data_IF_835199423432
#
_entry.id   IF_835199423432
#
_cell.length_a   1.000
_cell.length_b   1.000
_cell.length_c   1.000
_cell.angle_alpha   90.00
_cell.angle_beta   90.00
_cell.angle_gamma   90.00
#
_symmetry.space_group_name_H-M   'P 1'
#
loop_
_entity.id
_entity.type
_entity.pdbx_description
1 polymer ?
#
# COMPACT_ATOMS: atom_id res chain seq x y z
N UNK A 1 35.82 14.46 -5.59
CA UNK A 1 34.82 15.44 -5.61
C UNK A 1 34.10 14.99 -6.99
N UNK A 2 33.56 14.10 -6.32
CA UNK A 2 32.12 13.66 -7.46
C UNK A 2 30.92 13.94 -7.19
N UNK A 3 30.86 14.75 -8.41
CA UNK A 3 29.58 15.35 -8.81
C UNK A 3 28.10 14.14 -8.62
N UNK A 4 27.88 14.47 -8.07
CA UNK A 4 26.67 13.76 -8.08
C UNK A 4 24.99 14.86 -8.73
N UNK A 5 25.24 14.26 -9.84
CA UNK A 5 23.97 14.56 -10.90
C UNK A 5 22.73 14.67 -10.13
N UNK A 6 22.03 15.49 -10.21
CA UNK A 6 20.67 15.70 -9.92
C UNK A 6 20.00 14.85 -10.40
N UNK A 7 20.04 13.79 -10.42
CA UNK A 7 18.99 12.72 -11.39
C UNK A 7 17.40 13.51 -10.99
N UNK A 8 17.13 13.10 -12.48
CA UNK A 8 15.85 13.98 -13.15
C UNK A 8 14.75 13.51 -11.86
N UNK A 9 13.92 15.06 -11.47
CA UNK A 9 12.57 14.73 -10.62
C UNK A 9 11.81 13.69 -11.08
N UNK A 10 11.77 12.57 -10.36
CA UNK A 10 10.75 11.45 -10.60
C UNK A 10 9.68 11.85 -10.32
N UNK A 11 8.56 13.03 -10.88
CA UNK A 11 7.23 12.49 -10.55
C UNK A 11 6.40 11.37 -10.07
N UNK A 12 5.95 11.37 -8.97
CA UNK A 12 5.44 10.34 -8.79
C UNK A 12 3.94 10.44 -8.38
N UNK A 13 3.11 10.30 -9.29
CA UNK A 13 2.37 10.27 -9.55
C UNK A 13 1.57 9.18 -9.13
N UNK A 14 0.60 9.27 -8.26
CA UNK A 14 -0.36 7.82 -7.45
C UNK A 14 -1.34 7.03 -8.91
N UNK A 15 -1.02 5.70 -8.79
CA UNK A 15 -1.15 5.19 -9.53
C UNK A 15 -2.56 3.88 -8.93
N UNK A 16 -3.68 3.66 -9.42
CA UNK A 16 -4.53 2.57 -8.70
C UNK A 16 -4.97 1.80 -9.97
N UNK A 17 -4.62 0.37 -10.09
CA UNK A 17 -4.82 -0.39 -10.52
C UNK A 17 -5.56 -1.29 -9.74
N UNK A 18 -7.21 -2.00 -10.37
CA UNK A 18 -7.95 -2.92 -10.16
C UNK A 18 -7.26 -4.08 -10.60
N UNK A 19 -6.64 -5.14 -9.81
CA UNK A 19 -5.78 -5.71 -9.66
C UNK A 19 -7.18 -7.14 -10.06
N UNK A 20 -8.23 -7.46 -9.19
CA UNK A 20 -9.36 -8.71 -8.94
C UNK A 20 -10.69 -7.64 -8.64
N UNK A 21 -11.76 -8.64 -8.95
CA UNK A 21 -13.45 -8.20 -7.76
C UNK A 21 -13.90 -9.58 -8.02
N UNK A 22 -14.67 -9.68 -7.25
CA UNK A 22 -16.05 -10.62 -7.19
C UNK A 22 -16.68 -10.46 -8.69
N UNK A 23 -16.92 -11.79 -9.00
CA UNK A 23 -17.43 -12.16 -10.36
C UNK A 23 -18.60 -11.87 -10.06
N UNK A 24 -19.13 -11.31 -11.12
CA UNK A 24 -20.64 -10.93 -10.58
C UNK A 24 -20.76 -10.52 -9.42
N UNK A 25 -20.41 -8.87 -9.06
CA UNK A 25 -20.66 -8.06 -7.95
C UNK A 25 -22.42 -8.37 -7.63
N UNK A 26 -22.90 -7.33 -8.18
CA UNK A 26 -24.20 -7.26 -8.12
C UNK A 26 -25.65 -8.54 -7.82
N UNK A 27 -25.39 -9.76 -9.06
CA UNK A 27 -25.66 -10.67 -8.23
C UNK A 27 -25.18 -11.35 -7.13
N UNK A 28 -24.04 -10.98 -6.75
CA UNK A 28 -23.78 -11.83 -5.59
C UNK A 28 -24.43 -11.18 -4.41
N UNK A 29 -24.46 -9.94 -4.05
CA UNK A 29 -25.28 -8.60 -3.25
C UNK A 29 -26.59 -8.92 -3.39
N UNK A 30 -27.24 -9.46 -4.67
CA UNK A 30 -28.67 -9.60 -4.74
C UNK A 30 -28.90 -10.95 -4.22
N UNK A 31 -28.01 -12.01 -4.30
CA UNK A 31 -28.82 -13.22 -3.70
C UNK A 31 -28.58 -13.44 -2.37
N UNK A 32 -27.52 -12.45 -1.68
CA UNK A 32 -27.19 -12.43 -0.36
C UNK A 32 -28.15 -11.62 0.64
N UNK A 33 -28.88 -10.73 -0.36
CA UNK A 33 -29.82 -9.84 0.18
C UNK A 33 -31.41 -10.62 -0.12
N UNK A 34 -31.05 -11.32 -1.12
CA UNK A 34 -32.53 -12.41 -1.38
C UNK A 34 -32.83 -13.52 -0.31
N UNK A 35 -31.54 -13.80 0.05
CA UNK A 35 -31.48 -15.33 1.16
C UNK A 35 -32.40 -14.67 2.24
N UNK A 36 -31.83 -13.48 2.46
CA UNK A 36 -32.62 -12.67 4.12
C UNK A 36 -34.21 -12.77 3.65
N UNK A 37 -34.81 -12.92 3.14
CA UNK A 37 -36.52 -12.34 3.06
C UNK A 37 -37.31 -13.92 1.71
N UNK A 38 -36.47 -15.35 1.85
CA UNK A 38 -36.91 -16.04 0.62
C UNK A 38 -36.72 -17.02 1.55
N UNK A 39 -37.93 -17.95 1.76
CA UNK A 39 -37.53 -19.56 1.92
C UNK A 39 -37.26 -20.45 1.02
N UNK A 40 -36.86 -20.32 -0.11
CA UNK A 40 -35.99 -20.75 -1.23
C UNK A 40 -34.48 -21.00 -1.26
N UNK A 41 -34.49 -22.49 -1.58
CA UNK A 41 -32.29 -22.40 -1.56
C UNK A 41 -31.87 -21.61 -2.38
N UNK A 42 -30.46 -21.79 -2.13
CA UNK A 42 -29.47 -20.66 -2.93
C UNK A 42 -29.92 -21.20 -4.10
N UNK A 43 -29.62 -22.39 -4.77
CA UNK A 43 -29.75 -22.57 -6.65
C UNK A 43 -31.21 -21.80 -6.78
N UNK A 44 -31.77 -22.13 -6.53
CA UNK A 44 -33.28 -21.27 -6.88
C UNK A 44 -33.37 -19.85 -7.00
N UNK A 45 -32.68 -19.19 -5.97
CA UNK A 45 -32.25 -17.91 -5.63
C UNK A 45 -31.53 -17.53 -7.18
N UNK A 46 -30.58 -18.32 -6.93
CA UNK A 46 -29.66 -17.79 -8.19
C UNK A 46 -29.67 -17.74 -9.59
N UNK A 47 -30.64 -19.06 -10.04
CA UNK A 47 -31.35 -19.08 -11.35
C UNK A 47 -32.41 -17.85 -11.23
N UNK A 48 -33.10 -17.77 -10.39
CA UNK A 48 -34.15 -16.85 -10.27
C UNK A 48 -33.86 -14.83 -10.53
N UNK A 49 -32.36 -15.35 -10.69
CA UNK A 49 -32.08 -13.71 -11.12
C UNK A 49 -31.30 -13.50 -12.24
N UNK A 50 -32.04 -12.71 -12.81
CA UNK A 50 -31.88 -12.39 -14.34
C UNK A 50 -31.44 -10.78 -13.94
N UNK A 51 -30.66 -10.20 -14.62
CA UNK A 51 -29.84 -9.28 -15.03
C UNK A 51 -30.57 -8.02 -14.52
N UNK A 52 -32.30 -8.14 -15.31
CA UNK A 52 -33.13 -6.98 -15.11
C UNK A 52 -33.44 -6.86 -13.53
N UNK A 53 -33.57 -8.02 -13.30
CA UNK A 53 -34.53 -8.23 -11.98
C UNK A 53 -33.00 -7.85 -10.53
N UNK A 54 -31.90 -8.38 -11.12
CA UNK A 54 -30.69 -8.61 -10.38
C UNK A 54 -30.73 -6.29 -10.16
N UNK A 55 -30.52 -5.87 -11.21
CA UNK A 55 -30.12 -4.39 -11.48
C UNK A 55 -31.25 -3.71 -10.55
N UNK A 56 -32.58 -3.98 -10.73
CA UNK A 56 -33.63 -3.41 -9.56
C UNK A 56 -33.75 -3.76 -8.17
N UNK A 57 -33.06 -4.65 -8.20
CA UNK A 57 -33.27 -5.44 -6.79
C UNK A 57 -32.30 -4.51 -6.14
N UNK A 58 -30.95 -4.47 -6.57
CA UNK A 58 -29.73 -3.80 -6.36
C UNK A 58 -30.14 -1.88 -5.68
N UNK A 59 -30.59 -1.96 -6.66
CA UNK A 59 -31.04 -0.58 -6.52
C UNK A 59 -32.13 -0.28 -5.05
N UNK A 60 -33.04 -1.02 -5.17
CA UNK A 60 -33.93 -0.97 -4.12
C UNK A 60 -33.29 -1.06 -3.24
N UNK A 61 -32.11 -2.04 -2.60
CA UNK A 61 -31.25 -1.82 -1.76
C UNK A 61 -30.91 -0.65 -1.57
N UNK A 62 -30.14 -0.28 -2.02
CA UNK A 62 -29.32 1.47 -2.06
C UNK A 62 -30.72 2.28 -1.77
N UNK A 63 -31.70 2.50 -2.09
CA UNK A 63 -32.60 3.49 -1.87
C UNK A 63 -33.19 2.89 -0.18
N UNK A 64 -32.78 1.83 0.16
CA UNK A 64 -33.53 1.77 1.50
C UNK A 64 -32.17 1.46 2.87
N UNK A 65 -31.17 1.65 2.21
CA UNK A 65 -29.95 1.62 3.03
C UNK A 65 -29.97 0.43 3.67
N UNK A 66 -30.03 -0.98 3.09
CA UNK A 66 -29.30 -1.93 3.29
C UNK A 66 -28.33 -2.27 2.84
N UNK A 67 -27.32 -1.76 3.65
CA UNK A 67 -26.11 -2.18 2.86
C UNK A 67 -25.39 -3.37 3.36
N UNK A 68 -25.87 -3.98 4.24
CA UNK A 68 -24.84 -5.40 4.62
C UNK A 68 -24.47 -6.05 3.32
N UNK A 69 -25.80 -6.24 2.19
CA UNK A 69 -25.06 -7.43 1.57
C UNK A 69 -24.19 -6.73 0.26
N UNK A 70 -23.97 -5.57 0.89
CA UNK A 70 -22.67 -4.80 -0.04
C UNK A 70 -21.27 -5.53 0.47
N UNK A 71 -21.76 -5.88 1.33
CA UNK A 71 -20.12 -6.31 1.96
C UNK A 71 -19.52 -7.78 1.19
N UNK A 72 -20.29 -8.10 0.36
CA UNK A 72 -19.97 -9.88 0.02
C UNK A 72 -19.43 -9.24 -1.66
N UNK A 73 -19.44 -8.04 -2.01
CA UNK A 73 -18.60 -7.82 -2.87
C UNK A 73 -17.00 -6.98 -2.44
N UNK A 74 -16.11 -7.84 -3.34
CA UNK A 74 -14.95 -7.72 -2.63
C UNK A 74 -14.25 -7.28 -4.02
N UNK A 75 -12.96 -6.00 -3.62
CA UNK A 75 -12.21 -5.78 -5.14
C UNK A 75 -10.89 -5.81 -4.46
N UNK A 76 -9.60 -6.41 -5.48
CA UNK A 76 -8.18 -5.81 -4.79
C UNK A 76 -7.60 -4.56 -5.55
N UNK A 77 -7.04 -4.14 -5.51
CA UNK A 77 -6.16 -3.13 -6.18
C UNK A 77 -4.69 -2.94 -5.65
N UNK A 78 -4.06 -2.69 -6.91
CA UNK A 78 -2.79 -2.01 -6.55
C UNK A 78 -2.41 -1.00 -6.79
N UNK A 79 -1.81 -0.19 -5.84
CA UNK A 79 -1.63 1.08 -5.31
C UNK A 79 -0.31 1.26 -5.08
N UNK A 80 0.60 2.38 -6.00
CA UNK A 80 1.38 2.51 -6.20
C UNK A 80 1.80 4.21 -6.30
N UNK A 81 3.06 4.57 -5.77
CA UNK A 81 3.01 6.19 -5.91
C UNK A 81 2.72 6.92 -4.67
N UNK A 82 2.01 6.30 -3.58
CA UNK A 82 1.87 6.75 -2.62
C UNK A 82 3.15 6.70 -1.62
N UNK A 83 2.41 8.03 -0.46
CA UNK A 83 3.68 8.36 0.48
C UNK A 83 2.93 7.30 1.97
N UNK A 84 3.87 6.68 2.68
CA UNK A 84 3.89 6.30 4.12
C UNK A 84 3.29 6.93 4.81
N UNK A 85 3.11 8.57 4.43
CA UNK A 85 1.93 8.68 5.77
C UNK A 85 0.26 8.75 4.90
N UNK A 86 0.31 8.34 3.80
CA UNK A 86 -1.26 7.90 2.94
C UNK A 86 -1.18 6.70 3.96
N UNK A 87 -0.51 5.54 3.69
CA UNK A 87 -0.10 4.08 4.17
C UNK A 87 -0.64 4.14 5.48
N UNK A 88 -0.33 5.27 6.58
CA UNK A 88 -0.26 4.91 7.84
C UNK A 88 -2.03 5.22 8.18
N UNK A 89 -2.52 6.07 7.44
CA UNK A 89 -3.80 6.56 7.48
C UNK A 89 -4.73 5.16 6.76
N UNK A 90 -4.69 4.97 5.71
CA UNK A 90 -5.31 3.60 4.75
C UNK A 90 -5.30 2.78 5.59
N UNK A 91 -4.81 2.39 6.43
CA UNK A 91 -4.44 1.14 7.09
C UNK A 91 -4.86 1.03 8.17
N UNK A 92 -5.86 2.17 8.52
CA UNK A 92 -7.52 1.95 9.63
C UNK A 92 -8.21 1.78 9.40
N UNK A 93 -8.32 1.55 7.87
CA UNK A 93 -9.73 0.56 8.51
C UNK A 93 -9.79 -0.60 7.98
N UNK A 94 -10.31 -0.89 9.06
CA UNK A 94 -10.49 -2.48 10.03
C UNK A 94 -10.84 -3.58 9.16
N UNK A 95 -11.86 -3.68 8.02
CA UNK A 95 -12.44 -4.40 7.27
C UNK A 95 -11.70 -4.12 5.54
N UNK A 96 -10.52 -4.26 5.95
CA UNK A 96 -9.61 -4.27 4.53
C UNK A 96 -8.18 -5.29 4.81
N UNK A 97 -7.47 -5.81 3.77
CA UNK A 97 -6.37 -6.51 4.09
C UNK A 97 -5.48 -5.44 3.06
N UNK A 98 -3.92 -5.65 3.66
CA UNK A 98 -2.74 -4.76 3.15
C UNK A 98 -2.26 -5.66 2.73
N UNK A 99 -1.07 -5.97 1.28
CA UNK A 99 0.39 -6.28 1.70
C UNK A 99 0.92 -5.11 0.99
N UNK A 100 1.87 -4.65 1.73
CA UNK A 100 3.04 -2.98 1.93
C UNK A 100 3.97 -3.90 1.36
N UNK A 101 4.92 -3.26 0.56
CA UNK A 101 6.25 -3.19 0.43
C UNK A 101 7.01 -3.24 1.64
N UNK A 102 7.53 -3.73 1.83
CA UNK A 102 8.68 -3.76 3.36
C UNK A 102 9.99 -2.77 3.36
N UNK A 103 10.49 -2.06 4.05
CA UNK A 103 11.40 -1.61 3.86
C UNK A 103 12.60 -1.91 4.45
N UNK A 104 12.35 -3.05 5.14
CA UNK A 104 13.45 -4.14 5.88
C UNK A 104 13.64 -5.20 5.10
N UNK A 105 13.41 -5.55 3.75
CA UNK A 105 13.58 -6.00 3.28
C UNK A 105 14.15 -5.70 1.40
N UNK A 106 13.84 -4.39 1.61
CA UNK A 106 14.24 -3.80 0.45
C UNK A 106 15.16 -2.59 0.14
N UNK A 107 16.04 -2.69 -0.14
CA UNK A 107 16.96 -1.41 0.14
C UNK A 107 16.52 0.10 -0.73
N UNK A 108 16.25 0.41 0.24
CA UNK A 108 16.20 2.15 -1.04
C UNK A 108 17.53 2.88 -1.51
N UNK A 109 17.86 1.87 -3.08
CA UNK A 109 18.61 2.37 -3.79
C UNK A 109 18.54 3.61 -4.27
N UNK A 110 17.38 4.17 -4.66
CA UNK A 110 16.54 5.30 -4.95
C UNK A 110 15.98 6.43 -4.31
N UNK A 111 16.00 6.84 -3.35
CA UNK A 111 15.22 7.50 -2.68
C UNK A 111 14.21 8.06 -3.47
N UNK A 112 13.03 7.88 -3.21
CA UNK A 112 11.48 8.31 -3.79
C UNK A 112 10.93 8.48 -2.96
N UNK A 113 10.21 9.99 -2.73
CA UNK A 113 9.07 10.46 -1.62
C UNK A 113 8.17 11.38 -2.87
N UNK A 114 7.05 11.35 -2.54
CA UNK A 114 6.29 12.33 -2.15
C UNK A 114 6.36 13.26 -2.15
N UNK A 115 6.08 14.26 -3.23
CA UNK A 115 5.82 15.76 -2.91
C UNK A 115 4.19 16.15 -2.75
N UNK A 116 3.95 16.67 -1.74
CA UNK A 116 2.22 17.10 -1.97
C UNK A 116 1.96 18.56 -2.35
N UNK A 117 0.74 18.53 -3.21
CA UNK A 117 0.97 19.81 -3.87
C UNK A 117 0.95 21.06 -3.30
N UNK A 118 0.27 21.44 -2.27
CA UNK A 118 0.52 22.88 -0.94
C UNK A 118 2.22 22.82 -1.26
N UNK A 119 3.17 22.04 -1.39
CA UNK A 119 4.49 22.23 -0.92
C UNK A 119 5.02 22.72 -2.02
N UNK A 120 4.31 21.64 -3.27
CA UNK A 120 4.87 22.32 -4.66
C UNK A 120 4.72 23.49 -5.19
N UNK A 121 3.38 24.08 -4.86
CA UNK A 121 2.76 25.06 -4.77
C UNK A 121 3.63 26.50 -4.66
N UNK A 122 4.77 26.30 -3.50
CA UNK A 122 4.94 27.07 -2.32
C UNK A 122 6.94 26.73 -3.05
N UNK A 123 7.36 27.89 -3.54
CA UNK A 123 9.04 27.47 -3.77
C UNK A 123 9.64 28.08 -2.21
N UNK A 124 9.54 28.08 -1.23
CA UNK A 124 10.19 28.41 -0.37
C UNK A 124 10.27 26.88 0.59
N UNK A 125 9.02 26.52 0.61
CA UNK A 125 8.27 25.36 1.34
C UNK A 125 8.86 23.75 0.21
N UNK A 126 9.06 24.55 -1.02
CA UNK A 126 9.58 22.79 -1.44
C UNK A 126 11.08 23.20 -1.07
N UNK A 127 11.90 24.08 -1.19
CA UNK A 127 13.07 24.07 -1.17
C UNK A 127 13.82 23.49 0.37
N UNK A 128 12.84 23.90 1.60
CA UNK A 128 13.13 23.39 3.05
C UNK A 128 12.59 22.06 2.73
N UNK A 129 11.99 21.61 1.77
CA UNK A 129 11.32 20.36 2.09
C UNK A 129 12.31 19.11 0.89
N UNK A 130 12.55 19.98 -0.06
CA UNK A 130 13.97 18.90 -0.61
C UNK A 130 15.23 18.83 -0.20
N UNK A 131 15.94 20.19 0.62
CA UNK A 131 17.03 20.07 1.82
C UNK A 131 16.92 18.78 2.78
N UNK A 132 15.50 18.69 3.30
CA UNK A 132 15.44 17.65 4.41
C UNK A 132 14.84 15.99 3.81
N UNK A 133 14.89 16.15 2.28
CA UNK A 133 14.77 14.56 1.62
C UNK A 133 15.82 14.37 2.07
N UNK A 134 16.68 15.24 1.11
CA UNK A 134 18.25 14.81 0.99
C UNK A 134 19.17 14.49 2.41
N UNK A 135 19.02 15.30 3.20
CA UNK A 135 19.63 15.28 4.80
C UNK A 135 19.26 13.82 5.02
N UNK A 136 18.00 13.55 5.57
CA UNK A 136 17.20 11.94 5.61
C UNK A 136 17.81 10.67 4.98
N UNK A 137 18.13 10.81 3.53
CA UNK A 137 18.63 9.90 2.02
C UNK A 137 19.57 9.85 2.82
N UNK A 138 21.02 10.83 3.10
CA UNK A 138 22.60 10.66 3.25
C UNK A 138 22.43 10.25 4.42
N UNK A 139 21.65 10.60 5.91
CA UNK A 139 21.67 9.77 6.96
C UNK A 139 21.31 8.70 7.08
N UNK A 140 19.97 7.63 5.76
CA UNK A 140 19.57 6.65 5.71
C UNK A 140 21.02 5.68 5.35
N UNK A 141 21.76 6.42 4.11
CA UNK A 141 23.04 5.74 3.75
C UNK A 141 24.09 5.12 4.47
N UNK A 142 24.98 6.85 5.36
CA UNK A 142 25.90 6.31 6.32
C UNK A 142 25.57 5.66 7.40
N UNK A 143 24.25 5.53 8.14
CA UNK A 143 23.85 4.49 9.23
C UNK A 143 24.09 3.11 8.71
N UNK A 144 23.40 3.19 7.42
CA UNK A 144 23.09 1.85 6.95
C UNK A 144 24.86 1.27 6.72
N UNK A 145 25.76 2.09 6.30
CA UNK A 145 26.95 1.58 5.80
C UNK A 145 27.97 1.36 7.10
N UNK A 146 27.96 2.15 8.27
CA UNK A 146 28.57 2.05 9.47
C UNK A 146 27.73 1.26 10.34
N UNK A 147 26.91 0.51 10.16
CA UNK A 147 26.13 -0.61 10.57
C UNK A 147 26.55 -1.96 10.29
N UNK A 148 26.17 -1.70 8.83
CA UNK A 148 26.94 -3.29 8.14
C UNK A 148 27.95 -3.29 8.73
N UNK A 149 29.17 -2.50 8.40
CA UNK A 149 30.69 -2.85 8.67
C UNK A 149 30.79 -3.43 10.28
N UNK A 150 30.13 -2.72 11.00
CA UNK A 150 29.97 -3.58 12.40
C UNK A 150 29.55 -4.66 12.64
N UNK A 151 28.65 -4.63 11.55
CA UNK A 151 27.47 -6.31 12.12
C UNK A 151 28.26 -7.67 11.43
N UNK A 152 29.18 -6.94 9.96
CA UNK A 152 30.18 -7.69 9.26
C UNK A 152 31.30 -8.19 10.11
N UNK A 153 31.82 -7.54 10.80
CA UNK A 153 33.12 -8.04 11.90
C UNK A 153 32.22 -8.53 13.02
N UNK A 154 31.36 -8.68 13.51
CA UNK A 154 30.90 -9.07 14.72
C UNK A 154 30.01 -10.71 14.18
N UNK A 155 29.54 -10.73 12.70
CA UNK A 155 29.82 -12.38 12.34
C UNK A 155 30.87 -12.93 12.08
N UNK A 156 31.91 -11.95 11.45
CA UNK A 156 33.32 -12.91 11.13
C UNK A 156 33.86 -13.21 12.57
N UNK A 157 34.04 -12.61 13.44
CA UNK A 157 34.37 -12.86 14.70
C UNK A 157 33.80 -14.02 15.12
N UNK A 158 32.57 -14.28 15.04
CA UNK A 158 31.72 -15.33 15.45
C UNK A 158 31.86 -16.13 14.57
N UNK A 159 33.10 -16.72 13.56
CA UNK A 159 33.01 -17.72 12.68
C UNK A 159 32.08 -17.74 11.81
N UNK A 160 31.24 -16.99 11.31
CA UNK A 160 30.62 -16.97 10.25
C UNK A 160 31.17 -16.82 9.02
N UNK A 161 30.32 -17.63 7.97
CA UNK A 161 30.84 -17.31 6.48
C UNK A 161 31.00 -15.81 6.02
N UNK A 162 31.50 -15.51 4.91
CA UNK A 162 32.08 -14.13 5.00
C UNK A 162 30.80 -13.67 3.84
N UNK A 163 30.58 -14.44 3.09
CA UNK A 163 28.88 -14.41 1.91
C UNK A 163 27.70 -13.87 2.66
N UNK A 164 27.60 -14.90 3.70
CA UNK A 164 26.86 -15.31 4.58
C UNK A 164 26.62 -13.64 5.59
N UNK A 165 28.03 -13.50 6.33
CA UNK A 165 27.96 -12.18 7.01
C UNK A 165 27.49 -11.13 6.28
N UNK A 166 27.89 -10.81 5.42
CA UNK A 166 27.97 -9.59 4.36
C UNK A 166 26.53 -9.63 3.70
N UNK A 167 25.42 -10.36 3.69
CA UNK A 167 24.19 -10.38 3.45
C UNK A 167 23.49 -10.34 4.81
N UNK A 168 23.37 -11.19 5.65
CA UNK A 168 22.97 -10.97 6.89
C UNK A 168 23.02 -9.35 7.61
N UNK A 169 24.43 -8.99 7.76
CA UNK A 169 24.54 -7.66 7.70
C UNK A 169 23.98 -6.15 7.11
N UNK A 170 23.92 -6.39 5.83
CA UNK A 170 23.50 -5.30 5.01
C UNK A 170 21.56 -5.61 5.40
N UNK A 171 21.45 -6.87 5.59
CA UNK A 171 19.57 -6.76 5.71
C UNK A 171 19.69 -5.92 7.54
N UNK A 172 20.42 -6.64 8.44
CA UNK A 172 20.11 -5.88 9.83
C UNK A 172 20.19 -4.52 9.66
N UNK A 173 21.47 -4.38 8.81
CA UNK A 173 21.72 -2.47 9.05
C UNK A 173 20.79 -1.83 8.10
N UNK A 174 20.18 -1.80 7.24
CA UNK A 174 18.71 -1.31 6.48
C UNK A 174 17.26 -1.02 7.61
N UNK A 175 17.24 -2.60 8.81
CA UNK A 175 16.03 -2.56 9.32
C UNK A 175 16.45 -1.60 10.67
N UNK A 176 17.65 -1.33 11.18
CA UNK A 176 17.83 -0.41 11.82
C UNK A 176 17.93 1.22 11.10
N UNK A 177 18.57 1.64 10.09
CA UNK A 177 18.61 2.85 8.77
C UNK A 177 17.32 3.60 8.55
N UNK A 178 16.69 2.73 8.18
CA UNK A 178 15.26 2.92 7.54
C UNK A 178 14.17 4.12 8.84
N UNK A 179 14.91 3.68 9.99
CA UNK A 179 14.16 4.77 11.13
C UNK A 179 14.59 6.65 11.07
N UNK A 180 15.50 6.61 10.24
CA UNK A 180 15.73 8.18 9.59
C UNK A 180 14.91 8.65 8.30
N UNK A 181 14.45 7.70 7.73
CA UNK A 181 13.34 7.43 6.40
C UNK A 181 12.28 8.78 7.19
N UNK A 182 11.91 9.45 5.87
CA UNK A 182 10.83 10.51 6.35
C UNK A 182 9.45 9.51 5.62
N UNK A 183 8.16 9.66 6.23
CA UNK A 183 6.95 9.52 6.08
C UNK A 183 6.62 9.92 4.56
N UNK A 184 7.62 10.65 3.91
CA UNK A 184 7.47 11.37 2.70
C UNK A 184 7.79 9.89 1.56
N UNK A 185 8.77 9.08 1.87
CA UNK A 185 8.73 7.95 0.82
C UNK A 185 8.27 6.70 0.17
N UNK A 186 8.12 7.38 -0.98
CA UNK A 186 7.18 6.43 -1.65
C UNK A 186 6.77 4.72 -1.11
N UNK A 187 5.81 4.55 -1.20
CA UNK A 187 5.77 3.21 -1.14
C UNK A 187 4.44 2.03 -1.77
N UNK A 188 4.40 1.23 -1.93
CA UNK A 188 3.25 0.70 -3.00
C UNK A 188 2.98 -0.66 -2.14
N UNK A 189 1.24 -1.00 -2.06
CA UNK A 189 0.38 -1.76 -1.86
C UNK A 189 -0.74 -2.81 -2.56
N UNK A 190 -1.28 -3.74 -2.10
CA UNK A 190 -2.34 -4.13 -2.47
C UNK A 190 -2.64 -4.42 -1.86
N UNK A 191 -4.47 -3.78 -1.72
CA UNK A 191 -5.68 -3.76 -0.65
C UNK A 191 -6.72 -4.57 -1.15
N UNK A 192 -7.51 -5.37 -0.42
CA UNK A 192 -8.53 -6.19 -0.61
C UNK A 192 -9.63 -5.40 -0.15
N UNK A 193 -10.55 -4.94 -0.46
CA UNK A 193 -11.81 -4.14 0.56
C UNK A 193 -13.41 -4.91 0.00
N UNK A 194 -14.38 -4.99 0.75
CA UNK A 194 -15.54 -4.85 0.16
C UNK A 194 -15.98 -3.34 -0.54
N UNK A 195 -17.25 -3.21 -1.07
CA UNK A 195 -17.53 -2.47 -1.32
C UNK A 195 -18.19 -1.39 -0.53
N UNK A 196 -19.23 -1.66 0.69
CA UNK A 196 -19.46 -1.22 1.82
C UNK A 196 -18.01 -0.10 2.41
N UNK A 197 -17.32 -1.08 2.93
CA UNK A 197 -16.25 -0.27 3.47
C UNK A 197 -15.22 0.64 2.22
N UNK A 198 -15.34 0.09 1.29
CA UNK A 198 -14.48 1.25 0.28
C UNK A 198 -15.52 3.11 0.48
N UNK A 199 -16.56 2.80 0.32
CA UNK A 199 -18.08 3.91 0.30
C UNK A 199 -17.12 4.51 1.89
N UNK A 200 -17.00 4.20 2.95
CA UNK A 200 -16.96 5.01 4.05
C UNK A 200 -16.06 5.25 3.82
#
# INVERSE_FOLDING_TARGET
MAIYSLKERMFVLAKVTLLTYTTDPERTVASAAKLCYSASNIETIKEGLTDEKTASFVEMLAEIGHESPIEHAYFTFGIEGVSRSLLAQITRHRIASFSVQSQRYVKEKNFVYVTPPEIEADAEALALYEESMKQAEEAYHKIADKLSARYVKEMLDAGVDEKIAIRNAEKKAIEDARFVLPNACETKMVMTINARSLIN
#
